data_IF_653564040199
#
_entry.id   IF_653564040199
#
_cell.length_a   1.000
_cell.length_b   1.000
_cell.length_c   1.000
_cell.angle_alpha   90.00
_cell.angle_beta   90.00
_cell.angle_gamma   90.00
#
_symmetry.space_group_name_H-M   'P 1'
#
loop_
_entity.id
_entity.type
_entity.pdbx_description
1 polymer ?
#
# COMPACT_ATOMS: atom_id res chain seq x y z
N UNK A 1 4.66 10.53 -17.18
CA UNK A 1 3.33 11.77 -18.11
C UNK A 1 3.29 12.79 -18.75
N UNK A 2 4.08 12.84 -19.91
CA UNK A 2 4.03 13.70 -20.85
C UNK A 2 2.96 13.94 -21.76
N UNK A 3 1.99 14.86 -21.87
CA UNK A 3 1.05 14.66 -22.65
C UNK A 3 0.03 14.79 -22.28
N UNK A 4 -0.39 14.69 -20.96
CA UNK A 4 -2.15 14.68 -20.25
C UNK A 4 -2.54 16.27 -20.86
N UNK A 5 -1.50 17.04 -20.53
CA UNK A 5 -2.49 18.23 -21.03
C UNK A 5 -3.02 18.71 -22.32
N UNK A 6 -2.36 17.85 -23.86
CA UNK A 6 -3.08 17.87 -24.74
C UNK A 6 -3.90 17.40 -25.16
N UNK A 7 -4.29 16.52 -24.38
CA UNK A 7 -5.82 15.33 -24.61
C UNK A 7 -6.85 15.56 -23.49
N UNK A 8 -8.07 15.40 -23.81
CA UNK A 8 -9.25 15.81 -23.21
C UNK A 8 -9.25 14.39 -22.37
N UNK A 9 -8.58 14.44 -21.42
CA UNK A 9 -8.63 13.17 -20.40
C UNK A 9 -7.97 13.92 -18.41
N UNK A 10 -8.31 13.14 -17.81
CA UNK A 10 -7.48 13.08 -15.99
C UNK A 10 -6.56 11.84 -16.19
N UNK A 11 -6.28 11.88 -15.52
CA UNK A 11 -5.06 10.78 -14.62
C UNK A 11 -5.59 10.66 -13.70
N UNK A 12 -5.76 9.15 -12.84
CA UNK A 12 -5.70 9.21 -11.51
C UNK A 12 -4.79 8.11 -11.64
N UNK A 13 -3.83 8.43 -10.54
CA UNK A 13 -2.33 7.54 -10.45
C UNK A 13 -2.22 7.31 -8.90
N UNK A 14 -1.43 6.23 -8.58
CA UNK A 14 -0.64 5.71 -7.30
C UNK A 14 -0.16 6.78 -6.68
N UNK A 15 -0.42 7.48 -5.06
CA UNK A 15 0.29 8.16 -4.57
C UNK A 15 2.09 7.98 -4.47
N UNK A 16 2.14 6.74 -3.97
CA UNK A 16 3.52 5.86 -4.02
C UNK A 16 3.83 6.73 -2.57
N UNK A 17 4.51 7.36 -2.94
CA UNK A 17 5.22 8.44 -1.32
C UNK A 17 4.66 10.17 -1.90
N UNK A 18 4.00 9.93 -3.05
CA UNK A 18 4.29 11.72 -3.15
C UNK A 18 3.00 12.71 -2.75
N UNK A 19 3.31 13.49 -2.28
CA UNK A 19 2.41 14.04 -1.40
C UNK A 19 1.95 15.31 -2.46
N UNK A 20 1.97 15.64 -3.47
CA UNK A 20 1.76 16.18 -4.48
C UNK A 20 2.88 16.34 -6.26
N UNK A 21 1.10 16.44 -6.73
CA UNK A 21 1.49 16.56 -8.46
C UNK A 21 1.40 18.09 -8.92
N UNK A 22 2.06 18.30 -10.00
CA UNK A 22 2.56 19.67 -10.58
C UNK A 22 1.62 19.30 -11.84
N UNK A 23 0.31 19.13 -11.58
CA UNK A 23 -0.60 18.86 -12.35
C UNK A 23 -1.96 18.90 -12.40
N UNK A 24 -2.86 19.81 -12.78
CA UNK A 24 -4.40 20.25 -12.64
C UNK A 24 -4.97 18.83 -12.55
N UNK A 25 -4.92 18.59 -13.66
CA UNK A 25 -5.66 17.00 -14.28
C UNK A 25 -5.21 15.36 -13.66
N UNK A 26 -4.04 15.50 -12.97
CA UNK A 26 -3.77 14.03 -12.42
C UNK A 26 -4.36 14.36 -10.80
N UNK A 27 -4.74 13.55 -10.57
CA UNK A 27 -5.43 13.06 -9.30
C UNK A 27 -4.58 11.99 -8.03
N UNK A 28 -4.53 11.58 -7.40
CA UNK A 28 -3.89 10.64 -6.60
C UNK A 28 -4.85 10.32 -5.48
N UNK A 29 -4.70 8.71 -5.58
CA UNK A 29 -5.62 7.95 -4.70
C UNK A 29 -5.56 8.94 -3.02
N UNK A 30 -6.22 8.52 -2.41
CA UNK A 30 -6.24 8.81 -1.33
C UNK A 30 -4.80 8.15 0.00
N UNK A 31 -4.27 7.27 -0.24
CA UNK A 31 -3.69 6.74 0.48
C UNK A 31 -2.41 5.94 -0.33
N UNK A 32 -0.83 5.31 -0.21
CA UNK A 32 -0.15 4.70 -1.03
C UNK A 32 -0.61 4.28 -2.78
N UNK A 33 -1.56 3.34 -2.96
CA UNK A 33 -2.00 3.42 -3.78
C UNK A 33 -3.97 2.98 -3.96
N UNK A 34 -4.55 2.40 -4.80
CA UNK A 34 -5.69 1.59 -5.15
C UNK A 34 -6.06 1.10 -4.19
N UNK A 35 -4.94 -0.53 -3.61
CA UNK A 35 -5.07 -1.33 -3.39
C UNK A 35 -5.57 -1.07 -1.15
N UNK A 36 -4.69 0.45 -1.05
CA UNK A 36 -4.40 0.91 0.57
C UNK A 36 -5.98 1.61 0.37
N UNK A 37 -6.31 2.46 -0.26
CA UNK A 37 -7.80 3.17 -0.67
C UNK A 37 -8.99 2.47 -0.35
N UNK A 38 -8.98 1.27 -1.14
CA UNK A 38 -10.18 0.50 -0.82
C UNK A 38 -10.13 0.26 0.85
N UNK A 39 -9.00 -0.65 1.39
CA UNK A 39 -8.70 -1.60 2.43
C UNK A 39 -9.28 -0.21 3.69
N UNK A 40 -8.82 1.36 3.61
CA UNK A 40 -8.85 1.94 4.26
C UNK A 40 -10.11 2.23 5.09
N UNK A 41 -11.96 1.61 4.40
CA UNK A 41 -12.83 2.13 4.48
C UNK A 41 -12.84 0.72 5.66
N UNK A 42 -13.86 0.50 6.47
CA UNK A 42 -13.80 -0.24 7.51
C UNK A 42 -15.20 -1.28 7.54
N UNK A 43 -15.74 -0.82 5.92
CA UNK A 43 -17.08 -1.82 5.75
C UNK A 43 -16.46 -2.59 4.62
N UNK A 44 -15.56 -2.43 4.26
CA UNK A 44 -14.77 -3.66 3.20
C UNK A 44 -13.78 -4.49 4.04
N UNK A 45 -12.97 -3.90 5.22
CA UNK A 45 -12.29 -4.82 5.83
C UNK A 45 -13.56 -5.16 6.91
N UNK A 46 -14.63 -5.02 7.46
CA UNK A 46 -15.63 -6.31 7.54
C UNK A 46 -16.11 -7.13 6.48
N UNK A 47 -16.44 -7.00 6.01
CA UNK A 47 -16.65 -8.16 4.32
C UNK A 47 -15.54 -8.69 4.20
N UNK A 48 -14.38 -8.52 4.42
CA UNK A 48 -13.10 -9.23 3.82
C UNK A 48 -13.33 -10.00 5.37
N UNK A 49 -13.42 -9.70 6.64
CA UNK A 49 -13.48 -10.54 7.72
C UNK A 49 -14.63 -11.53 8.05
N UNK A 50 -15.44 -11.35 7.16
CA UNK A 50 -16.57 -12.11 7.01
C UNK A 50 -16.69 -13.41 6.08
N UNK A 51 -16.13 -13.21 4.70
CA UNK A 51 -16.09 -13.93 3.72
C UNK A 51 -15.12 -14.68 3.84
N UNK A 52 -13.51 -14.46 4.78
CA UNK A 52 -12.69 -15.13 5.24
C UNK A 52 -12.61 -15.56 6.20
N UNK A 53 -14.24 -15.06 7.09
CA UNK A 53 -13.97 -15.87 8.34
C UNK A 53 -12.59 -15.66 9.61
N UNK A 54 -11.96 -14.50 9.59
CA UNK A 54 -11.43 -13.79 10.19
C UNK A 54 -11.89 -13.24 11.38
N UNK A 55 -11.82 -13.64 12.82
CA UNK A 55 -12.02 -13.57 13.94
C UNK A 55 -12.50 -11.63 14.41
N UNK A 56 -11.54 -10.86 13.58
CA UNK A 56 -11.66 -9.90 14.15
C UNK A 56 -11.11 -8.89 12.49
N UNK A 57 -11.37 -7.84 12.23
CA UNK A 57 -10.80 -6.24 11.41
C UNK A 57 -9.23 -6.31 12.46
N UNK A 58 -8.94 -6.33 13.54
CA UNK A 58 -7.48 -6.63 13.86
C UNK A 58 -6.45 -7.19 13.45
N UNK A 59 -6.83 -8.40 13.13
CA UNK A 59 -6.24 -9.41 12.43
C UNK A 59 -5.87 -8.92 11.14
N UNK A 60 -6.71 -7.86 10.28
CA UNK A 60 -6.04 -7.86 9.18
C UNK A 60 -5.04 -6.38 9.52
N UNK A 61 -5.27 -5.34 10.44
CA UNK A 61 -4.98 -4.53 11.34
C UNK A 61 -3.19 -4.96 11.15
N UNK A 62 -3.32 -5.90 11.83
CA UNK A 62 -1.95 -6.55 11.88
C UNK A 62 -0.78 -7.69 11.01
N UNK A 63 -1.82 -7.82 10.21
CA UNK A 63 -1.28 -7.92 8.49
C UNK A 63 -0.54 -6.69 8.33
N UNK A 64 -1.42 -6.07 7.61
CA UNK A 64 -0.91 -4.96 7.86
C UNK A 64 0.15 -4.06 8.31
N UNK A 65 0.61 -4.10 9.64
CA UNK A 65 1.20 -3.32 10.69
C UNK A 65 2.52 -4.77 10.65
N UNK A 66 2.22 -5.89 10.04
CA UNK A 66 3.62 -6.46 9.31
C UNK A 66 4.45 -6.28 8.68
N UNK A 67 4.03 -5.19 7.39
CA UNK A 67 4.72 -4.83 6.53
C UNK A 67 5.30 -3.45 6.86
N UNK A 68 5.44 -3.30 7.97
CA UNK A 68 5.76 -1.89 8.91
C UNK A 68 7.06 -1.96 8.04
N UNK A 69 8.41 -2.78 8.53
CA UNK A 69 8.99 -2.50 8.34
C UNK A 69 9.93 -2.43 6.63
N UNK A 70 9.52 -3.15 5.92
CA UNK A 70 9.53 -3.15 4.01
C UNK A 70 8.47 -1.87 3.59
N UNK A 71 7.55 -0.87 4.24
CA UNK A 71 6.94 -0.29 3.75
C UNK A 71 8.26 0.97 3.85
N UNK A 72 8.67 1.25 5.24
CA UNK A 72 9.66 2.21 5.75
C UNK A 72 11.24 1.76 4.57
N UNK A 73 11.08 0.76 4.30
CA UNK A 73 12.46 1.11 3.30
C UNK A 73 11.80 1.17 1.95
N UNK A 74 10.69 0.46 1.07
CA UNK A 74 10.31 1.52 0.03
C UNK A 74 10.29 3.24 0.11
N UNK A 75 9.74 3.28 1.28
CA UNK A 75 9.52 4.59 1.58
C UNK A 75 10.94 5.47 1.64
N UNK A 76 11.99 5.14 2.13
CA UNK A 76 13.23 5.34 1.96
C UNK A 76 14.15 6.16 0.88
N UNK A 77 13.84 4.57 0.30
CA UNK A 77 14.69 4.17 -1.32
C UNK A 77 14.11 5.06 -2.05
N UNK A 78 12.60 5.78 -1.68
CA UNK A 78 12.33 6.71 -3.00
C UNK A 78 12.56 8.45 -2.50
N UNK A 79 12.41 8.76 -0.99
CA UNK A 79 12.88 9.66 -0.92
C UNK A 79 14.71 10.28 -0.67
N UNK A 80 15.07 9.21 -0.75
CA UNK A 80 16.81 9.18 -0.95
C UNK A 80 17.08 8.53 -2.45
N UNK A 81 16.56 8.61 -3.76
CA UNK A 81 16.36 8.03 -4.71
C UNK A 81 17.21 7.46 -5.15
N UNK A 82 17.64 6.12 -4.18
CA UNK A 82 18.56 5.39 -4.07
C UNK A 82 18.57 4.53 -5.43
N UNK A 83 17.41 4.36 -5.75
CA UNK A 83 17.18 3.03 -6.88
C UNK A 83 17.01 1.65 -7.00
N UNK A 84 16.70 1.57 -6.25
CA UNK A 84 16.96 -0.10 -5.69
C UNK A 84 15.72 -0.69 -6.00
N UNK A 85 15.94 -1.48 -7.08
CA UNK A 85 14.59 -2.12 -7.51
C UNK A 85 13.97 -3.32 -6.50
N UNK A 86 13.39 -3.40 -5.91
CA UNK A 86 12.63 -3.98 -4.81
C UNK A 86 11.73 -4.78 -5.76
N UNK A 87 11.88 -5.53 -7.10
CA UNK A 87 10.40 -6.40 -7.64
C UNK A 87 11.38 -7.73 -7.10
N UNK A 88 12.44 -8.01 -6.90
CA UNK A 88 12.44 -9.65 -6.22
C UNK A 88 11.77 -9.48 -4.77
N UNK A 89 11.75 -8.90 -3.96
CA UNK A 89 10.61 -8.82 -3.09
C UNK A 89 9.01 -9.03 -3.30
N UNK A 90 8.62 -8.97 -4.24
CA UNK A 90 6.81 -9.27 -5.18
C UNK A 90 6.56 -10.25 -4.34
N UNK A 91 7.69 -11.43 -3.96
CA UNK A 91 7.36 -12.50 -3.20
C UNK A 91 7.64 -12.13 -1.55
N UNK A 92 7.21 -11.02 -1.07
CA UNK A 92 7.36 -10.90 0.20
C UNK A 92 6.65 -11.94 1.39
N UNK A 93 5.87 -12.59 0.64
CA UNK A 93 4.61 -13.16 1.55
C UNK A 93 5.39 -14.77 1.83
N UNK A 94 6.36 -15.03 1.38
CA UNK A 94 7.42 -16.21 1.55
C UNK A 94 8.21 -15.87 2.75
N UNK A 95 8.52 -14.78 3.47
CA UNK A 95 8.62 -14.44 4.58
C UNK A 95 7.88 -13.77 5.69
N UNK A 96 6.50 -14.55 5.64
CA UNK A 96 5.78 -13.75 6.66
C UNK A 96 5.40 -15.59 7.53
N UNK A 97 5.70 -15.30 8.89
CA UNK A 97 5.32 -16.28 9.21
C UNK A 97 3.80 -15.98 10.00
N UNK A 98 3.27 -17.08 9.59
CA UNK A 98 1.99 -17.23 9.74
C UNK A 98 1.31 -17.39 11.71
N UNK A 99 2.11 -18.08 12.60
CA UNK A 99 2.44 -18.41 13.88
C UNK A 99 2.59 -17.05 14.62
N UNK A 100 3.03 -16.68 14.02
CA UNK A 100 3.67 -14.73 14.62
C UNK A 100 2.89 -13.85 14.02
N UNK A 101 2.32 -14.05 12.90
CA UNK A 101 2.06 -12.87 11.90
C UNK A 101 2.62 -11.67 11.87
N UNK A 102 4.15 -11.98 11.66
CA UNK A 102 5.25 -11.24 11.32
C UNK A 102 6.05 -11.47 9.73
N UNK A 103 6.92 -10.73 9.94
CA UNK A 103 7.32 -10.74 8.60
C UNK A 103 8.64 -10.85 9.39
N UNK A 104 9.97 -11.66 8.74
CA UNK A 104 11.26 -12.21 8.65
C UNK A 104 12.34 -11.19 8.37
N UNK A 105 12.16 -10.06 9.29
CA UNK A 105 12.51 -8.66 8.64
C UNK A 105 14.36 -9.23 8.18
N UNK A 106 14.82 -9.97 9.14
CA UNK A 106 16.38 -10.60 9.07
C UNK A 106 16.42 -11.20 7.61
N UNK A 107 15.61 -11.71 7.29
CA UNK A 107 15.56 -12.80 5.85
C UNK A 107 15.34 -11.74 4.67
N UNK A 108 13.99 -10.87 4.98
CA UNK A 108 14.38 -9.25 3.99
C UNK A 108 15.60 -8.56 3.57
N UNK A 109 16.11 -7.95 4.87
CA UNK A 109 17.31 -7.77 4.75
C UNK A 109 18.33 -8.21 4.11
N UNK A 110 18.64 -9.70 4.19
CA UNK A 110 19.90 -10.78 3.32
C UNK A 110 19.41 -10.81 2.05
N UNK A 111 17.78 -10.38 1.75
CA UNK A 111 17.44 -10.34 0.09
C UNK A 111 18.04 -8.96 -0.61
N UNK A 112 17.39 -7.98 0.32
CA UNK A 112 17.77 -6.60 -0.05
C UNK A 112 19.40 -6.49 -0.50
N UNK A 113 20.15 -7.28 0.70
CA UNK A 113 21.71 -7.14 0.63
C UNK A 113 22.01 -7.99 -1.16
N UNK A 114 21.56 -8.89 -1.44
CA UNK A 114 21.61 -8.99 -2.93
C UNK A 114 21.10 -8.50 -3.83
N UNK A 115 20.18 -7.47 -3.48
CA UNK A 115 19.89 -6.95 -4.72
C UNK A 115 20.24 -5.45 -5.20
N UNK A 116 20.76 -4.83 -3.82
CA UNK A 116 21.32 -3.65 -3.60
C UNK A 116 22.77 -3.94 -4.38
N UNK A 117 23.73 -4.13 -4.80
CA UNK A 117 24.67 -4.11 -5.04
C UNK A 117 25.31 -3.21 -5.29
N UNK A 118 24.93 -2.00 -4.64
CA UNK A 118 25.93 -0.76 -4.27
C UNK A 118 26.10 -0.66 -3.11
N UNK A 119 25.43 -1.75 -2.05
CA UNK A 119 25.05 -1.55 -0.74
C UNK A 119 24.64 -0.50 -0.37
N UNK A 120 23.74 0.64 -1.10
CA UNK A 120 23.31 1.96 -0.90
C UNK A 120 22.43 2.13 0.33
N UNK A 121 21.51 1.33 0.64
CA UNK A 121 20.53 1.10 2.28
C UNK A 121 21.90 0.74 2.98
N UNK A 122 21.86 -0.27 2.81
CA UNK A 122 23.11 -0.89 3.85
C UNK A 122 24.09 0.35 4.46
N UNK A 123 24.86 0.72 3.55
CA UNK A 123 25.90 2.36 4.17
C UNK A 123 25.06 3.31 4.31
N UNK A 124 24.10 3.48 3.73
CA UNK A 124 23.19 5.04 4.42
C UNK A 124 22.03 4.74 6.05
N UNK A 125 21.49 3.37 5.29
CA UNK A 125 20.33 3.20 6.70
C UNK A 125 20.80 1.93 7.25
N UNK A 126 20.77 2.70 8.72
CA UNK A 126 20.96 1.58 9.70
C UNK A 126 19.69 0.63 10.09
N UNK A 127 19.96 0.15 9.31
CA UNK A 127 18.75 -0.61 9.17
C UNK A 127 18.11 -2.09 10.90
N UNK A 128 19.64 -2.00 11.45
CA UNK A 128 19.47 -2.78 12.25
C UNK A 128 18.99 -2.00 13.65
N UNK A 129 19.57 -0.88 13.98
CA UNK A 129 18.52 0.18 14.49
C UNK A 129 17.04 0.23 13.80
N UNK A 130 16.96 0.26 12.74
CA UNK A 130 15.59 0.51 12.02
C UNK A 130 14.63 -1.26 12.84
N UNK A 131 15.39 -2.16 12.40
CA UNK A 131 14.25 -2.72 13.15
C UNK A 131 14.02 -2.83 14.26
N UNK A 132 15.21 -2.62 15.00
CA UNK A 132 14.98 -3.21 16.74
C UNK A 132 13.70 -1.90 17.66
N UNK A 133 13.65 -0.88 16.53
CA UNK A 133 12.77 0.30 16.25
C UNK A 133 11.13 -0.03 16.21
N UNK A 134 11.20 -0.62 15.07
CA UNK A 134 9.96 -1.39 14.52
C UNK A 134 9.43 -2.66 15.53
N UNK A 135 10.28 -3.37 16.15
CA UNK A 135 10.23 -4.22 16.80
C UNK A 135 9.73 -3.73 17.99
N UNK A 136 10.18 -3.03 18.59
CA UNK A 136 9.54 -2.11 19.94
C UNK A 136 8.18 -1.38 19.42
N UNK A 137 7.87 -1.10 18.13
CA UNK A 137 6.28 -0.79 18.38
C UNK A 137 5.27 -1.63 18.24
N UNK A 138 4.55 -1.76 19.16
CA UNK A 138 3.07 -2.50 19.39
C UNK A 138 2.17 -1.70 18.47
N UNK A 139 1.86 -0.62 18.45
CA UNK A 139 1.10 -0.31 17.37
C UNK A 139 1.49 0.82 16.59
N UNK A 140 0.57 1.14 15.31
CA UNK A 140 1.17 2.33 14.31
C UNK A 140 -0.16 2.78 14.30
N UNK A 141 -0.22 3.52 13.71
CA UNK A 141 -1.13 4.83 13.14
C UNK A 141 -1.59 4.41 11.44
N UNK A 142 -3.22 3.41 11.71
CA UNK A 142 -3.47 2.99 10.58
C UNK A 142 -2.86 3.53 9.24
N UNK A 143 -3.69 5.52 9.34
CA UNK A 143 -3.65 6.20 8.31
C UNK A 143 -2.31 6.29 7.73
N UNK A 144 -1.41 6.60 8.82
CA UNK A 144 0.24 6.23 8.76
C UNK A 144 0.63 5.50 7.74
N UNK A 145 0.34 4.23 8.08
CA UNK A 145 0.69 2.89 7.53
C UNK A 145 -0.26 2.32 6.10
N UNK A 146 -1.27 3.37 5.97
CA UNK A 146 -1.96 2.98 4.71
C UNK A 146 -1.49 3.51 3.27
N UNK A 147 -0.89 4.99 4.22
CA UNK A 147 0.15 5.87 3.12
C UNK A 147 1.52 5.28 3.09
N UNK A 148 2.18 3.87 2.89
CA UNK A 148 3.71 3.92 3.27
C UNK A 148 3.28 2.67 2.57
N UNK A 149 2.80 1.43 2.93
CA UNK A 149 2.72 0.36 2.86
C UNK A 149 1.93 0.22 0.82
N UNK A 150 3.24 -0.92 0.34
CA UNK A 150 2.57 -1.45 -0.85
C UNK A 150 1.35 -1.97 -1.10
N UNK A 151 0.49 -1.81 -1.94
CA UNK A 151 -0.96 -2.78 -1.60
C UNK A 151 -0.40 -3.76 -2.26
N UNK A 152 0.13 -4.56 -3.54
CA UNK A 152 0.61 -5.96 -3.44
C UNK A 152 1.41 -6.53 -2.43
N UNK A 153 2.54 -5.56 -2.01
CA UNK A 153 2.85 -6.19 -0.33
C UNK A 153 1.81 -7.00 0.58
N UNK A 154 0.62 -6.11 0.78
CA UNK A 154 -0.48 -6.56 1.55
C UNK A 154 -0.87 -7.57 0.91
N UNK A 155 -1.45 -7.38 -0.17
CA UNK A 155 -2.38 -8.84 -1.05
C UNK A 155 -1.86 -9.57 -0.70
N UNK A 156 -0.54 -10.01 -1.00
CA UNK A 156 0.38 -11.08 -1.01
C UNK A 156 0.34 -11.68 0.76
N UNK A 157 0.93 -11.19 1.48
CA UNK A 157 0.50 -11.23 2.81
C UNK A 157 -0.42 -11.88 3.55
N UNK A 158 -1.92 -10.65 3.07
CA UNK A 158 -2.91 -11.01 3.20
C UNK A 158 -3.63 -12.48 2.74
N UNK A 159 -3.25 -13.03 1.64
CA UNK A 159 -3.52 -14.28 0.68
C UNK A 159 -2.53 -15.54 1.59
N UNK A 160 -1.66 -15.33 2.18
CA UNK A 160 -1.17 -16.43 2.95
C UNK A 160 -1.77 -16.13 4.49
N UNK A 161 -1.89 -15.19 4.96
CA UNK A 161 -3.08 -14.93 6.01
C UNK A 161 -4.51 -15.73 6.36
N UNK A 162 -4.78 -16.02 4.76
CA UNK A 162 -6.42 -16.04 4.74
C UNK A 162 -6.68 -17.65 4.40
N UNK A 163 -5.12 -18.32 4.09
CA UNK A 163 -5.09 -19.85 3.27
C UNK A 163 -5.93 -19.65 1.86
N UNK A 164 -5.77 -18.49 1.22
CA UNK A 164 -6.43 -18.68 0.12
C UNK A 164 -5.29 -18.10 -0.85
N UNK A 165 -4.64 -19.32 -1.41
CA UNK A 165 -3.44 -18.55 -2.62
C UNK A 165 -3.66 -18.07 -3.46
N UNK A 166 -5.25 -17.80 -4.27
CA UNK A 166 -5.59 -16.87 -5.25
C UNK A 166 -5.56 -15.55 -4.95
N UNK A 167 -4.55 -14.89 -4.91
CA UNK A 167 -4.43 -13.38 -5.16
C UNK A 167 -5.82 -12.45 -5.74
N UNK A 168 -5.65 -13.16 -6.63
CA UNK A 168 -6.75 -12.92 -7.73
C UNK A 168 -8.01 -12.61 -7.27
N UNK A 169 -8.37 -13.65 -6.73
CA UNK A 169 -9.51 -13.78 -6.01
C UNK A 169 -10.15 -12.82 -5.36
N UNK A 170 -8.95 -12.49 -4.12
CA UNK A 170 -8.95 -11.40 -2.85
C UNK A 170 -9.37 -10.45 -4.10
N UNK A 171 -8.71 -9.79 -5.01
CA UNK A 171 -8.74 -8.48 -5.27
C UNK A 171 -9.51 -8.38 -6.09
N UNK A 172 -10.13 -9.28 -7.30
CA UNK A 172 -11.57 -9.08 -7.21
C UNK A 172 -13.00 -8.93 -6.30
N UNK A 173 -12.76 -9.39 -5.50
CA UNK A 173 -13.32 -9.65 -4.11
C UNK A 173 -13.41 -7.99 -3.77
N UNK A 174 -12.30 -7.52 -3.26
CA UNK A 174 -12.25 -6.13 -2.64
C UNK A 174 -12.67 -4.77 -3.54
N UNK A 175 -12.44 -5.31 -5.19
CA UNK A 175 -13.25 -4.52 -6.30
C UNK A 175 -14.54 -4.59 -6.37
N UNK A 176 -15.08 -5.56 -5.84
CA UNK A 176 -16.31 -5.83 -6.31
C UNK A 176 -16.75 -5.30 -4.71
N UNK A 177 -16.71 -5.41 -3.61
CA UNK A 177 -17.42 -4.97 -2.43
C UNK A 177 -17.20 -3.38 -3.00
N UNK A 178 -16.26 -2.73 -3.22
CA UNK A 178 -15.83 -1.15 -3.35
C UNK A 178 -17.00 -0.71 -4.41
N UNK A 179 -18.25 0.33 -3.82
CA UNK A 179 -19.39 0.52 -4.51
C UNK A 179 -19.50 2.23 -4.06
N UNK A 180 -19.56 2.59 -5.49
CA UNK A 180 -19.94 3.99 -5.32
C UNK A 180 -20.37 5.12 -4.16
N UNK A 181 -20.69 4.57 -3.00
CA UNK A 181 -21.10 4.74 -1.63
C UNK A 181 -19.99 5.03 -1.32
N UNK A 182 -19.34 4.10 -1.01
CA UNK A 182 -18.04 4.43 -0.36
C UNK A 182 -16.83 4.82 -0.95
N UNK A 183 -16.79 5.19 -2.42
CA UNK A 183 -15.70 6.15 -3.37
C UNK A 183 -16.39 7.45 -2.74
N UNK A 184 -17.55 7.45 -3.01
CA UNK A 184 -18.22 9.39 -2.36
C UNK A 184 -17.87 9.84 -1.29
N UNK A 185 -17.00 8.68 0.05
CA UNK A 185 -16.59 8.92 1.15
C UNK A 185 -14.70 9.95 0.63
N UNK A 186 -14.32 9.75 -0.31
CA UNK A 186 -12.96 9.55 -0.19
C UNK A 186 -12.90 11.18 -0.46
N UNK A 187 -11.57 11.63 -0.53
CA UNK A 187 -10.86 12.83 -0.47
C UNK A 187 -10.55 13.01 -2.53
N UNK A 188 -10.38 11.80 -2.89
CA UNK A 188 -10.66 11.87 -4.52
C UNK A 188 -11.58 12.07 -5.20
N UNK A 189 -12.76 11.68 -4.90
CA UNK A 189 -13.91 11.66 -5.19
C UNK A 189 -14.12 13.52 -5.03
N UNK A 190 -14.16 13.74 -4.05
CA UNK A 190 -14.23 15.47 -2.87
C UNK A 190 -13.21 16.33 -4.62
N UNK A 191 -11.87 15.72 -4.32
CA UNK A 191 -11.11 16.30 -6.08
C UNK A 191 -11.93 16.52 -7.10
N UNK A 192 -12.17 15.23 -7.76
CA UNK A 192 -12.70 15.12 -8.60
C UNK A 192 -14.09 15.52 -9.02
N UNK A 193 -15.05 15.95 -8.02
CA UNK A 193 -16.11 16.91 -8.18
C UNK A 193 -16.04 18.29 -7.99
N UNK A 194 -14.79 18.73 -7.55
CA UNK A 194 -14.61 19.85 -7.70
C UNK A 194 -13.95 20.38 -9.05
N UNK A 195 -13.29 19.36 -9.71
CA UNK A 195 -12.97 19.65 -10.66
C UNK A 195 -14.13 19.61 -11.83
N UNK A 196 -15.12 18.30 -11.48
CA UNK A 196 -15.81 18.09 -12.77
C UNK A 196 -16.97 19.82 -12.44
N UNK A 197 -17.15 20.47 -11.35
CA UNK A 197 -17.92 21.48 -11.17
C UNK A 197 -16.76 22.64 -12.00
N UNK A 198 -15.65 22.86 -11.95
CA UNK A 198 -14.96 23.82 -12.47
C UNK A 198 -15.03 24.06 -14.16
N UNK A 199 -15.01 22.48 -14.66
CA UNK A 199 -14.96 22.58 -16.13
C UNK A 199 -16.71 21.82 -16.54
N UNK A 200 -17.55 21.98 -15.98
CA UNK A 200 -18.67 21.53 -16.71
C UNK A 200 -19.00 19.94 -17.08
N UNK A 201 -17.88 19.56 -15.53
CA UNK A 201 -18.60 17.76 -16.31
C UNK A 201 -19.01 17.09 -14.76
N UNK A 202 -19.85 15.79 -15.31
CA UNK A 202 -20.19 15.35 -13.73
C UNK A 202 -19.62 13.61 -14.11
N UNK A 203 -19.61 13.39 -12.52
CA UNK A 203 -19.04 11.51 -12.23
C UNK A 203 -20.31 10.71 -12.78
N UNK A 204 -20.34 9.87 -13.98
CA UNK A 204 -21.47 9.03 -14.09
C UNK A 204 -21.32 8.17 -12.96
#
# INVERSE_FOLDING_TARGET
MKNIDKVNCIGIVDRDYEDNYNNSKIFLYDYCCLEMMIISDEEIMEKISKEFKINSIDKILDVLFSLLFISLMRKYNYYHKLNIDFGPLNGISNYYDKNKNKINNNEVILLLEKIDKNKAIIREYNYKKSIAKVEKICKFNKNKLLKITNGHDFLNVLSVFIKNKNKNYFWYFIRGAYNKGIFNKTKLYKKLSEYGKRNNLKIL
#
